data_IF_983818181046
#
_entry.id   IF_983818181046
#
_cell.length_a   1.000
_cell.length_b   1.000
_cell.length_c   1.000
_cell.angle_alpha   90.00
_cell.angle_beta   90.00
_cell.angle_gamma   90.00
#
_symmetry.space_group_name_H-M   'P 1'
#
loop_
_entity.id
_entity.type
_entity.pdbx_description
1 polymer ?
2 polymer ?
3 polymer ?
4 water ?
#
# COMPACT_ATOMS: atom_id res chain seq x y z
N UNK A 1 -14.51 11.91 12.95
CA UNK A 1 -15.31 11.30 14.06
C UNK A 1 -16.32 10.27 13.52
N UNK A 2 -16.41 10.12 12.21
CA UNK A 2 -17.30 9.11 11.67
C UNK A 2 -16.48 7.94 11.13
N UNK A 3 -16.62 6.79 11.75
CA UNK A 3 -15.90 5.65 11.27
C UNK A 3 -16.71 4.92 10.23
N UNK A 4 -16.01 4.39 9.22
CA UNK A 4 -16.64 3.52 8.25
C UNK A 4 -16.02 2.12 8.38
N UNK A 5 -16.78 1.22 8.97
CA UNK A 5 -16.26 -0.09 9.21
C UNK A 5 -16.51 -0.93 7.97
N UNK A 6 -15.44 -1.37 7.35
CA UNK A 6 -15.60 -2.14 6.13
C UNK A 6 -15.55 -3.61 6.47
N UNK A 7 -16.19 -4.42 5.62
CA UNK A 7 -16.18 -5.88 5.77
C UNK A 7 -16.55 -6.56 4.47
N UNK A 8 -15.90 -7.71 4.21
CA UNK A 8 -14.84 -8.18 5.11
C UNK A 8 -13.54 -7.47 4.79
N UNK A 9 -12.46 -7.86 5.47
CA UNK A 9 -11.12 -7.37 5.14
C UNK A 9 -10.66 -7.94 3.81
N UNK A 10 -10.84 -9.24 3.61
CA UNK A 10 -10.47 -9.83 2.34
C UNK A 10 -11.55 -10.76 1.88
N UNK A 11 -11.48 -11.19 0.63
CA UNK A 11 -12.53 -12.02 0.08
C UNK A 11 -12.03 -12.69 -1.19
N UNK A 12 -12.19 -14.00 -1.27
CA UNK A 12 -11.84 -14.78 -2.46
C UNK A 12 -13.09 -15.09 -3.28
N UNK A 13 -12.99 -14.99 -4.60
CA UNK A 13 -14.12 -15.23 -5.46
C UNK A 13 -13.67 -15.56 -6.85
N UNK A 14 -14.58 -16.11 -7.63
CA UNK A 14 -14.28 -16.59 -8.98
C UNK A 14 -15.01 -15.73 -10.01
N UNK A 15 -14.45 -15.69 -11.22
CA UNK A 15 -15.13 -15.06 -12.33
C UNK A 15 -16.58 -15.56 -12.49
N UNK A 16 -17.53 -14.63 -12.57
CA UNK A 16 -18.93 -14.98 -12.67
C UNK A 16 -19.62 -14.85 -11.33
N UNK A 17 -18.83 -14.84 -10.26
CA UNK A 17 -19.41 -14.80 -8.93
C UNK A 17 -19.96 -13.41 -8.60
N UNK A 18 -21.06 -13.39 -7.84
CA UNK A 18 -21.70 -12.16 -7.39
C UNK A 18 -21.16 -11.81 -6.01
N UNK A 19 -20.40 -10.72 -5.92
CA UNK A 19 -19.80 -10.37 -4.64
C UNK A 19 -20.42 -9.12 -4.02
N UNK A 20 -20.36 -9.10 -2.70
CA UNK A 20 -20.99 -8.06 -1.90
C UNK A 20 -19.99 -7.58 -0.87
N UNK A 21 -19.72 -6.29 -0.90
CA UNK A 21 -18.86 -5.70 0.12
C UNK A 21 -19.71 -4.73 0.94
N UNK A 22 -19.54 -4.78 2.26
CA UNK A 22 -20.35 -3.98 3.17
C UNK A 22 -19.53 -2.95 3.94
N UNK A 23 -20.22 -1.96 4.48
CA UNK A 23 -19.62 -0.79 5.14
C UNK A 23 -20.63 -0.29 6.22
N UNK A 24 -20.25 -0.29 7.50
CA UNK A 24 -21.17 0.19 8.54
C UNK A 24 -20.81 1.61 8.94
N UNK A 25 -21.62 2.57 8.57
CA UNK A 25 -21.29 3.90 9.01
C UNK A 25 -21.71 3.99 10.46
N UNK A 26 -20.85 4.57 11.29
CA UNK A 26 -21.07 4.61 12.72
C UNK A 26 -22.19 5.57 13.09
N UNK A 27 -22.58 6.46 12.19
CA UNK A 27 -23.83 7.21 12.39
C UNK A 27 -24.35 7.72 11.06
N UNK A 28 -25.63 8.05 11.01
CA UNK A 28 -26.21 8.38 9.71
C UNK A 28 -25.27 9.26 8.89
N UNK A 29 -25.03 8.84 7.66
CA UNK A 29 -24.27 9.62 6.70
C UNK A 29 -25.16 9.80 5.50
N UNK A 30 -26.38 9.28 5.65
CA UNK A 30 -27.46 9.51 4.71
C UNK A 30 -27.11 9.56 3.25
N UNK A 31 -26.83 8.45 2.63
CA UNK A 31 -26.67 8.52 1.17
C UNK A 31 -25.40 9.19 0.62
N UNK A 32 -24.74 10.03 1.39
CA UNK A 32 -23.52 10.64 0.87
C UNK A 32 -22.31 9.70 0.96
N UNK A 33 -22.33 8.62 0.20
CA UNK A 33 -21.27 7.63 0.23
C UNK A 33 -20.74 7.36 -1.18
N UNK A 34 -19.46 6.99 -1.30
CA UNK A 34 -18.98 6.55 -2.60
C UNK A 34 -18.19 5.28 -2.46
N UNK A 35 -18.06 4.58 -3.57
CA UNK A 35 -17.16 3.42 -3.62
C UNK A 35 -16.05 3.63 -4.63
N UNK A 36 -14.84 3.27 -4.25
CA UNK A 36 -13.72 3.40 -5.16
C UNK A 36 -13.08 2.06 -5.43
N UNK A 37 -12.43 1.96 -6.58
CA UNK A 37 -11.69 0.77 -6.93
C UNK A 37 -10.25 1.20 -7.10
N UNK A 38 -9.33 0.41 -6.54
CA UNK A 38 -7.92 0.71 -6.68
C UNK A 38 -7.11 -0.54 -7.03
N UNK A 39 -6.38 -0.45 -8.15
CA UNK A 39 -5.34 -1.43 -8.56
C UNK A 39 -3.92 -1.02 -8.05
N UNK A 40 -3.08 -2.00 -7.64
CA UNK A 40 -1.69 -1.76 -7.17
C UNK A 40 -0.92 -0.77 -8.04
N UNK A 41 -0.28 0.23 -7.44
CA UNK A 41 0.44 1.24 -8.20
C UNK A 41 -0.43 2.15 -9.06
N UNK A 42 -1.76 2.10 -8.89
CA UNK A 42 -2.63 2.99 -9.68
C UNK A 42 -3.58 3.81 -8.82
N UNK A 43 -4.08 4.90 -9.37
CA UNK A 43 -5.01 5.74 -8.65
C UNK A 43 -6.37 5.05 -8.46
N UNK A 44 -7.09 5.46 -7.44
CA UNK A 44 -8.40 4.90 -7.21
C UNK A 44 -9.33 5.35 -8.33
N UNK A 45 -10.38 4.59 -8.59
CA UNK A 45 -11.31 4.94 -9.67
C UNK A 45 -12.72 4.96 -9.12
N UNK A 46 -13.46 6.02 -9.39
CA UNK A 46 -14.77 6.21 -8.75
C UNK A 46 -15.82 5.39 -9.41
N UNK A 47 -16.50 4.56 -8.61
CA UNK A 47 -17.52 3.67 -9.15
C UNK A 47 -18.93 4.15 -8.88
N UNK A 48 -19.23 4.47 -7.64
CA UNK A 48 -20.60 4.77 -7.27
C UNK A 48 -20.59 5.96 -6.41
N UNK A 49 -21.36 6.93 -6.75
CA UNK A 49 -21.51 8.04 -5.80
C UNK A 49 -22.95 8.12 -5.38
N UNK A 50 -23.13 8.70 -4.27
CA UNK A 50 -24.46 8.99 -3.72
C UNK A 50 -25.12 7.70 -3.25
N UNK A 51 -24.24 6.87 -2.74
CA UNK A 51 -24.51 5.57 -2.12
C UNK A 51 -24.99 4.48 -3.12
N UNK A 52 -25.12 4.95 -4.38
CA UNK A 52 -25.66 4.02 -5.36
C UNK A 52 -25.97 4.68 -6.70
N UNK A 53 -25.29 5.67 -7.07
CA UNK A 53 -25.48 6.24 -8.41
C UNK A 53 -24.30 5.87 -9.29
N UNK A 54 -24.58 5.11 -10.33
CA UNK A 54 -23.54 4.66 -11.27
C UNK A 54 -22.74 5.86 -11.79
N UNK A 55 -21.44 5.84 -11.62
CA UNK A 55 -20.60 6.81 -12.29
C UNK A 55 -20.62 6.55 -13.78
N UNK A 56 -20.61 7.61 -14.59
CA UNK A 56 -20.52 7.42 -16.05
C UNK A 56 -19.34 6.54 -16.44
N UNK A 57 -19.55 5.69 -17.45
CA UNK A 57 -18.48 4.80 -17.92
C UNK A 57 -18.30 3.53 -17.11
N UNK A 58 -18.70 3.54 -15.85
CA UNK A 58 -18.60 2.34 -15.04
C UNK A 58 -19.57 1.26 -15.53
N UNK A 59 -19.12 0.00 -15.51
CA UNK A 59 -19.91 -1.13 -15.97
C UNK A 59 -21.13 -1.35 -15.10
N UNK A 60 -22.27 -1.54 -15.75
CA UNK A 60 -23.54 -1.66 -15.06
C UNK A 60 -23.57 -2.84 -14.09
N UNK A 61 -22.55 -3.68 -14.14
CA UNK A 61 -22.47 -4.79 -13.23
C UNK A 61 -22.23 -4.28 -11.81
N UNK A 62 -21.48 -3.19 -11.70
CA UNK A 62 -21.27 -2.52 -10.42
C UNK A 62 -22.53 -1.85 -9.91
N UNK A 63 -22.72 -1.92 -8.60
CA UNK A 63 -23.96 -1.46 -8.02
C UNK A 63 -23.84 -1.19 -6.49
N UNK A 64 -24.62 -0.22 -5.97
CA UNK A 64 -24.56 0.19 -4.56
C UNK A 64 -25.92 0.26 -3.89
N UNK A 65 -26.01 0.02 -2.58
CA UNK A 65 -27.32 -0.23 -1.99
C UNK A 65 -27.81 0.61 -0.81
N UNK A 66 -27.03 0.69 0.27
CA UNK A 66 -27.50 1.47 1.46
C UNK A 66 -28.82 1.03 2.13
N UNK A 67 -28.75 0.75 3.43
CA UNK A 67 -29.96 0.45 4.20
C UNK A 67 -29.92 1.16 5.57
N UNK A 68 -30.35 2.42 5.63
CA UNK A 68 -30.04 3.22 6.79
C UNK A 68 -28.54 3.50 6.85
N UNK A 69 -27.82 2.76 7.68
CA UNK A 69 -26.39 3.01 7.84
C UNK A 69 -25.46 1.88 7.38
N UNK A 70 -26.00 0.78 6.86
CA UNK A 70 -25.18 -0.24 6.16
C UNK A 70 -25.19 -0.01 4.67
N UNK A 71 -24.02 -0.02 4.06
CA UNK A 71 -23.93 0.15 2.62
C UNK A 71 -23.31 -1.08 1.98
N UNK A 72 -23.90 -1.54 0.86
CA UNK A 72 -23.36 -2.66 0.11
C UNK A 72 -22.99 -2.26 -1.33
N UNK A 73 -21.83 -2.75 -1.76
CA UNK A 73 -21.39 -2.63 -3.12
C UNK A 73 -21.56 -4.00 -3.68
N UNK A 74 -22.34 -4.12 -4.76
CA UNK A 74 -22.57 -5.39 -5.39
C UNK A 74 -21.93 -5.40 -6.77
N UNK A 75 -21.39 -6.56 -7.12
CA UNK A 75 -20.89 -6.83 -8.45
C UNK A 75 -21.60 -8.09 -8.97
N UNK A 76 -22.51 -7.87 -9.90
CA UNK A 76 -23.46 -8.87 -10.36
C UNK A 76 -22.74 -10.07 -10.97
N UNK A 77 -21.68 -9.81 -11.73
CA UNK A 77 -20.79 -10.86 -12.24
C UNK A 77 -19.42 -10.25 -12.27
N UNK A 78 -18.39 -11.09 -12.12
CA UNK A 78 -17.06 -10.58 -11.80
C UNK A 78 -16.05 -10.85 -12.92
N UNK A 79 -15.69 -9.83 -13.68
CA UNK A 79 -14.79 -10.03 -14.83
C UNK A 79 -13.33 -9.89 -14.42
N UNK A 80 -12.41 -10.34 -15.29
CA UNK A 80 -11.00 -10.34 -15.01
C UNK A 80 -10.52 -9.02 -14.45
N UNK A 81 -10.79 -7.94 -15.17
CA UNK A 81 -10.18 -6.65 -14.86
C UNK A 81 -10.73 -6.05 -13.56
N UNK A 82 -11.58 -6.81 -12.85
CA UNK A 82 -12.27 -6.35 -11.64
C UNK A 82 -11.61 -6.83 -10.37
N UNK A 83 -10.56 -7.64 -10.51
CA UNK A 83 -9.80 -8.03 -9.33
C UNK A 83 -9.06 -6.80 -8.83
N UNK A 84 -9.36 -6.39 -7.59
CA UNK A 84 -8.73 -5.24 -7.00
C UNK A 84 -9.14 -5.11 -5.54
N UNK A 85 -8.84 -3.96 -4.92
CA UNK A 85 -9.45 -3.61 -3.63
C UNK A 85 -10.41 -2.40 -3.80
N UNK A 86 -11.37 -2.28 -2.90
CA UNK A 86 -12.49 -1.35 -3.07
C UNK A 86 -12.63 -0.66 -1.75
N UNK A 87 -12.88 0.65 -1.76
CA UNK A 87 -13.06 1.39 -0.52
C UNK A 87 -14.37 2.12 -0.56
N UNK A 88 -15.13 2.10 0.53
CA UNK A 88 -16.28 2.99 0.64
C UNK A 88 -15.78 4.32 1.17
N UNK A 89 -16.57 5.35 0.96
CA UNK A 89 -16.24 6.59 1.61
C UNK A 89 -17.51 7.31 2.03
N UNK A 90 -17.47 8.02 3.14
CA UNK A 90 -18.57 8.95 3.44
C UNK A 90 -18.08 10.35 3.20
N UNK A 91 -18.96 11.15 2.66
CA UNK A 91 -18.70 12.55 2.57
C UNK A 91 -19.98 13.27 2.99
N UNK A 92 -20.47 12.94 4.17
CA UNK A 92 -21.59 13.66 4.72
C UNK A 92 -21.09 14.67 5.75
N UNK A 93 -19.84 14.55 6.17
CA UNK A 93 -19.29 15.44 7.20
C UNK A 93 -18.00 16.07 6.73
N UNK A 94 -17.63 17.23 7.29
CA UNK A 94 -16.53 17.95 6.68
C UNK A 94 -15.21 17.21 6.85
N UNK A 95 -15.15 16.33 7.86
CA UNK A 95 -14.09 15.32 7.95
C UNK A 95 -14.39 14.06 7.12
N UNK A 96 -14.08 14.05 5.83
CA UNK A 96 -14.40 12.85 5.04
C UNK A 96 -13.70 11.59 5.59
N UNK A 97 -14.37 10.45 5.47
CA UNK A 97 -13.78 9.24 6.02
C UNK A 97 -13.89 8.06 5.06
N UNK A 98 -12.80 7.29 4.97
CA UNK A 98 -12.71 6.08 4.14
C UNK A 98 -12.71 4.82 4.99
N UNK A 99 -13.31 3.76 4.48
CA UNK A 99 -13.20 2.42 5.12
C UNK A 99 -11.82 1.81 4.90
N UNK A 100 -11.50 0.78 5.66
CA UNK A 100 -10.14 0.27 5.70
C UNK A 100 -9.75 -0.52 4.46
N UNK A 101 -10.71 -0.86 3.62
CA UNK A 101 -10.42 -1.60 2.39
C UNK A 101 -10.82 -3.07 2.44
N UNK A 102 -11.32 -3.58 1.31
CA UNK A 102 -11.51 -5.01 1.15
C UNK A 102 -10.70 -5.45 -0.05
N UNK A 103 -9.89 -6.49 0.14
CA UNK A 103 -9.13 -7.03 -0.97
C UNK A 103 -9.97 -8.08 -1.69
N UNK A 104 -10.20 -7.87 -2.98
CA UNK A 104 -10.92 -8.85 -3.78
C UNK A 104 -9.95 -9.66 -4.66
N UNK A 105 -9.66 -10.88 -4.23
CA UNK A 105 -8.66 -11.70 -4.94
C UNK A 105 -9.25 -12.87 -5.77
N UNK A 106 -8.44 -13.46 -6.64
CA UNK A 106 -8.88 -14.61 -7.45
C UNK A 106 -8.85 -15.96 -6.72
N UNK A 107 -10.01 -16.60 -6.64
CA UNK A 107 -10.15 -17.88 -5.95
C UNK A 107 -9.81 -19.09 -6.86
N UNK A 108 -8.57 -19.59 -6.77
CA UNK A 108 -8.07 -20.62 -7.70
C UNK A 108 -8.10 -22.07 -7.21
N UNK A 109 -7.47 -22.32 -6.07
CA UNK A 109 -7.45 -23.70 -5.46
C UNK A 109 -7.03 -23.70 -4.00
N UNK A 110 -6.13 -24.64 -3.67
CA UNK A 110 -5.57 -24.80 -2.32
C UNK A 110 -4.13 -25.31 -2.42
N UNK A 111 -3.32 -24.73 -3.30
CA UNK A 111 -1.99 -25.26 -3.56
C UNK A 111 -0.90 -24.82 -2.54
N UNK A 112 0.02 -25.74 -2.23
CA UNK A 112 0.99 -25.62 -1.11
C UNK A 112 2.42 -25.16 -1.47
N UNK A 113 3.05 -24.41 -0.54
CA UNK A 113 4.37 -23.77 -0.68
C UNK A 113 5.59 -24.72 -0.81
N UNK A 114 6.59 -24.25 -1.55
CA UNK A 114 7.93 -24.71 -1.36
C UNK A 114 8.49 -23.86 -0.21
N UNK A 115 8.91 -24.54 0.85
CA UNK A 115 9.64 -23.95 1.99
C UNK A 115 11.15 -24.23 1.90
N UNK A 116 11.94 -23.19 2.11
CA UNK A 116 13.39 -23.31 2.18
C UNK A 116 13.86 -22.35 3.25
N UNK A 117 14.76 -22.81 4.13
CA UNK A 117 15.46 -21.92 5.07
C UNK A 117 16.85 -21.58 4.51
N UNK A 118 17.23 -20.30 4.57
CA UNK A 118 18.55 -19.88 4.10
C UNK A 118 19.44 -19.38 5.22
N UNK A 119 20.73 -19.73 5.18
CA UNK A 119 21.62 -19.33 6.26
C UNK A 119 22.16 -17.91 6.08
N UNK A 120 22.56 -17.25 7.19
CA UNK A 120 23.25 -15.96 7.14
C UNK A 120 24.63 -16.19 6.58
N UNK A 121 25.06 -15.37 5.63
CA UNK A 121 26.38 -15.54 5.03
C UNK A 121 27.52 -15.46 6.04
N UNK A 122 28.59 -16.19 5.79
CA UNK A 122 29.81 -15.97 6.56
C UNK A 122 30.26 -14.52 6.36
N UNK A 123 29.85 -13.92 5.24
CA UNK A 123 30.15 -12.52 4.95
C UNK A 123 29.47 -11.56 5.90
N UNK A 124 28.18 -11.77 6.13
CA UNK A 124 27.39 -10.88 6.97
C UNK A 124 27.67 -11.08 8.45
N UNK A 125 28.22 -12.24 8.78
CA UNK A 125 28.67 -12.52 10.14
C UNK A 125 29.93 -11.69 10.41
N UNK A 126 30.53 -11.16 9.34
CA UNK A 126 31.71 -10.33 9.49
C UNK A 126 31.37 -8.84 9.61
N UNK A 127 30.08 -8.51 9.58
CA UNK A 127 29.64 -7.14 9.84
C UNK A 127 28.92 -7.00 11.20
N UNK A 128 28.86 -8.12 11.93
CA UNK A 128 28.26 -8.18 13.28
C UNK A 128 26.78 -8.54 13.30
N UNK A 129 26.16 -8.58 12.12
CA UNK A 129 24.72 -8.81 12.03
C UNK A 129 24.39 -10.24 11.57
N UNK A 130 23.16 -10.68 11.89
CA UNK A 130 22.72 -12.02 11.58
C UNK A 130 21.25 -12.09 11.11
N UNK A 131 21.06 -12.54 9.87
CA UNK A 131 19.77 -12.50 9.18
C UNK A 131 19.33 -13.87 8.58
N UNK A 132 18.38 -14.52 9.23
CA UNK A 132 17.88 -15.80 8.74
C UNK A 132 16.61 -15.62 7.90
N UNK A 133 16.50 -16.41 6.85
CA UNK A 133 15.36 -16.33 5.94
C UNK A 133 14.56 -17.61 5.95
N UNK A 134 13.33 -17.57 5.44
CA UNK A 134 12.42 -18.71 5.38
C UNK A 134 11.52 -18.45 4.20
N UNK A 135 11.64 -19.25 3.15
CA UNK A 135 10.93 -18.93 1.92
C UNK A 135 9.72 -19.82 1.72
N UNK A 136 8.55 -19.21 1.63
CA UNK A 136 7.32 -19.92 1.33
C UNK A 136 6.92 -19.71 -0.12
N UNK A 137 7.33 -20.62 -0.99
CA UNK A 137 7.19 -20.36 -2.43
C UNK A 137 5.96 -20.91 -3.16
N UNK A 138 5.28 -20.00 -3.86
CA UNK A 138 4.19 -20.39 -4.76
C UNK A 138 3.06 -21.12 -4.05
N UNK A 139 2.08 -20.39 -3.54
CA UNK A 139 1.01 -21.03 -2.81
C UNK A 139 -0.30 -20.25 -2.87
N UNK A 140 -1.38 -20.97 -2.59
CA UNK A 140 -2.70 -20.40 -2.40
C UNK A 140 -3.47 -21.33 -1.46
N UNK A 141 -4.19 -20.76 -0.49
CA UNK A 141 -4.38 -19.31 -0.36
C UNK A 141 -3.31 -18.59 0.51
N UNK A 142 -3.40 -17.25 0.57
CA UNK A 142 -2.50 -16.37 1.32
C UNK A 142 -2.40 -16.67 2.81
N UNK A 143 -3.52 -16.93 3.46
CA UNK A 143 -3.48 -17.26 4.87
C UNK A 143 -2.37 -18.28 5.04
N UNK A 144 -1.33 -17.87 5.74
CA UNK A 144 -0.23 -18.77 6.03
C UNK A 144 0.39 -18.29 7.33
N UNK A 145 1.49 -18.89 7.74
CA UNK A 145 2.05 -18.56 9.04
C UNK A 145 3.45 -19.14 9.20
N UNK A 146 4.39 -18.32 9.66
CA UNK A 146 5.74 -18.77 9.93
C UNK A 146 6.04 -18.63 11.41
N UNK A 147 6.59 -19.69 11.97
CA UNK A 147 7.05 -19.68 13.32
C UNK A 147 8.56 -19.84 13.29
N UNK A 148 9.27 -18.75 13.58
CA UNK A 148 10.73 -18.80 13.68
C UNK A 148 11.13 -19.51 14.96
N UNK A 149 11.79 -20.67 14.82
CA UNK A 149 12.18 -21.54 15.94
C UNK A 149 13.71 -21.70 16.10
N UNK A 150 14.18 -21.62 17.35
CA UNK A 150 15.60 -21.84 17.68
C UNK A 150 15.79 -22.82 18.88
N UNK A 151 16.49 -23.93 18.62
CA UNK A 151 16.66 -25.05 19.59
C UNK A 151 15.35 -25.64 20.11
N UNK A 152 14.38 -25.72 19.20
CA UNK A 152 12.98 -26.10 19.47
C UNK A 152 12.18 -24.99 20.18
N UNK A 153 12.85 -23.87 20.44
CA UNK A 153 12.22 -22.74 21.15
C UNK A 153 11.91 -21.57 20.23
N UNK A 154 10.62 -21.28 20.08
CA UNK A 154 10.14 -20.20 19.20
C UNK A 154 10.41 -18.79 19.73
N UNK A 155 11.58 -18.26 19.39
CA UNK A 155 11.93 -16.89 19.70
C UNK A 155 11.51 -16.06 18.50
N UNK A 156 10.46 -15.26 18.67
CA UNK A 156 9.97 -14.36 17.62
C UNK A 156 9.73 -12.95 18.19
N UNK A 157 9.66 -11.95 17.31
CA UNK A 157 9.52 -10.56 17.71
C UNK A 157 10.60 -9.78 17.00
N UNK A 158 11.57 -10.53 16.48
CA UNK A 158 12.67 -9.99 15.67
C UNK A 158 12.65 -10.52 14.25
N UNK A 159 11.47 -10.59 13.66
CA UNK A 159 11.32 -11.08 12.29
C UNK A 159 10.16 -10.38 11.63
N UNK A 160 10.21 -10.27 10.31
CA UNK A 160 9.16 -9.61 9.54
C UNK A 160 8.88 -10.40 8.26
N UNK A 161 7.61 -10.45 7.84
CA UNK A 161 7.22 -11.10 6.58
C UNK A 161 7.00 -10.10 5.44
N UNK A 162 7.41 -10.46 4.22
CA UNK A 162 6.97 -9.74 3.04
C UNK A 162 6.24 -10.75 2.14
N UNK A 163 5.28 -10.28 1.34
CA UNK A 163 4.51 -11.19 0.48
C UNK A 163 4.30 -10.59 -0.90
N UNK A 164 4.45 -11.41 -1.93
CA UNK A 164 4.07 -10.95 -3.25
C UNK A 164 2.54 -10.85 -3.37
N UNK A 165 2.08 -10.07 -4.34
CA UNK A 165 0.68 -10.03 -4.72
C UNK A 165 0.42 -11.29 -5.56
N UNK A 166 -0.85 -11.56 -5.84
CA UNK A 166 -1.20 -12.74 -6.65
C UNK A 166 -0.51 -12.57 -7.99
N UNK A 167 0.28 -13.54 -8.45
CA UNK A 167 0.98 -13.35 -9.72
C UNK A 167 0.03 -13.51 -10.89
N UNK A 168 0.48 -13.12 -12.09
CA UNK A 168 -0.35 -13.19 -13.29
C UNK A 168 -0.55 -14.63 -13.77
N UNK A 169 0.49 -15.45 -13.58
CA UNK A 169 0.53 -16.78 -14.16
C UNK A 169 -0.34 -17.82 -13.43
N UNK A 170 0.10 -18.26 -12.25
CA UNK A 170 -0.65 -19.30 -11.52
C UNK A 170 -1.38 -18.66 -10.35
N UNK A 171 -1.48 -17.34 -10.41
CA UNK A 171 -2.08 -16.56 -9.35
C UNK A 171 -1.87 -17.22 -7.98
N UNK A 172 -0.64 -17.58 -7.68
CA UNK A 172 -0.28 -18.03 -6.34
C UNK A 172 0.39 -16.88 -5.60
N UNK A 173 0.91 -17.16 -4.41
CA UNK A 173 1.67 -16.16 -3.72
C UNK A 173 3.11 -16.61 -3.55
N UNK A 174 3.84 -15.85 -2.75
CA UNK A 174 5.17 -16.19 -2.33
C UNK A 174 5.45 -15.32 -1.12
N UNK A 175 5.84 -15.95 -0.02
CA UNK A 175 6.11 -15.19 1.20
C UNK A 175 7.59 -15.23 1.52
N UNK A 176 8.05 -14.24 2.25
CA UNK A 176 9.41 -14.18 2.68
C UNK A 176 9.39 -13.80 4.15
N UNK A 177 10.09 -14.54 4.97
CA UNK A 177 10.18 -14.12 6.35
C UNK A 177 11.62 -14.04 6.82
N UNK A 178 12.01 -12.90 7.37
CA UNK A 178 13.39 -12.73 7.78
C UNK A 178 13.55 -12.55 9.27
N UNK A 179 14.62 -13.14 9.79
CA UNK A 179 14.87 -13.12 11.20
C UNK A 179 16.23 -12.47 11.50
N UNK A 180 16.27 -11.59 12.50
CA UNK A 180 17.46 -10.77 12.73
C UNK A 180 17.87 -10.63 14.20
N UNK A 181 19.17 -10.75 14.46
CA UNK A 181 19.72 -10.38 15.75
C UNK A 181 21.24 -10.22 15.68
N UNK A 182 21.85 -10.05 16.83
CA UNK A 182 23.29 -9.77 16.91
C UNK A 182 24.11 -10.94 16.39
N UNK A 183 25.41 -10.72 16.16
CA UNK A 183 26.34 -11.81 15.88
C UNK A 183 26.52 -12.60 17.18
N UNK A 184 26.41 -11.87 18.29
CA UNK A 184 26.39 -12.47 19.62
C UNK A 184 25.17 -13.38 19.73
N UNK A 185 24.00 -12.76 19.68
CA UNK A 185 22.73 -13.50 19.77
C UNK A 185 22.73 -14.76 18.89
N UNK A 186 23.35 -14.67 17.71
CA UNK A 186 23.45 -15.80 16.79
C UNK A 186 24.39 -16.87 17.37
N UNK A 187 25.59 -16.45 17.74
CA UNK A 187 26.56 -17.38 18.28
C UNK A 187 26.26 -17.77 19.72
N UNK A 188 25.18 -18.53 19.89
CA UNK A 188 24.80 -19.06 21.19
C UNK A 188 23.96 -20.32 21.00
N UNK A 189 23.15 -20.32 19.95
CA UNK A 189 22.27 -21.45 19.64
C UNK A 189 22.76 -22.11 18.36
N UNK A 190 22.43 -23.38 18.15
CA UNK A 190 22.98 -24.10 17.01
C UNK A 190 21.93 -24.64 16.06
N UNK A 191 20.75 -24.91 16.59
CA UNK A 191 19.61 -25.31 15.77
C UNK A 191 18.72 -24.11 15.43
N UNK A 192 18.30 -24.02 14.16
CA UNK A 192 17.52 -22.88 13.69
C UNK A 192 16.42 -23.32 12.73
N UNK A 193 15.17 -23.13 13.12
CA UNK A 193 14.07 -23.64 12.32
C UNK A 193 12.93 -22.64 12.07
N UNK A 194 12.25 -22.78 10.94
CA UNK A 194 10.94 -22.17 10.74
C UNK A 194 9.94 -23.22 10.25
N UNK A 195 8.86 -23.40 11.01
CA UNK A 195 7.77 -24.31 10.64
C UNK A 195 6.60 -23.50 10.09
N UNK A 196 6.04 -24.01 8.99
CA UNK A 196 5.00 -23.31 8.24
C UNK A 196 3.68 -24.07 8.30
N UNK A 197 2.61 -23.41 8.78
CA UNK A 197 1.25 -23.99 8.75
C UNK A 197 0.42 -23.34 7.62
N UNK A 198 -0.40 -24.14 6.95
CA UNK A 198 -1.12 -23.74 5.74
C UNK A 198 -2.08 -24.87 5.35
N UNK A 199 -3.21 -24.47 4.77
CA UNK A 199 -4.28 -25.42 4.39
C UNK A 199 -3.88 -26.39 3.25
N UNK A 200 -2.66 -26.21 2.75
CA UNK A 200 -2.11 -27.08 1.71
C UNK A 200 -1.29 -28.16 2.36
N UNK A 201 -0.99 -27.97 3.65
CA UNK A 201 -0.18 -28.93 4.41
C UNK A 201 -1.01 -29.65 5.49
N UNK A 202 -0.90 -30.99 5.51
CA UNK A 202 -1.62 -31.88 6.45
C UNK A 202 -1.24 -31.61 7.90
N UNK A 203 -0.05 -31.05 8.05
CA UNK A 203 0.57 -30.78 9.33
C UNK A 203 1.80 -29.91 9.03
N UNK A 204 2.07 -28.92 9.87
CA UNK A 204 3.13 -27.93 9.63
C UNK A 204 4.53 -28.49 9.27
N UNK A 205 5.14 -27.91 8.22
CA UNK A 205 6.45 -28.32 7.69
C UNK A 205 7.62 -27.57 8.38
N UNK A 206 8.32 -28.24 9.29
CA UNK A 206 9.51 -27.62 9.90
C UNK A 206 10.71 -27.74 8.95
N UNK A 207 11.56 -26.73 9.01
CA UNK A 207 12.71 -26.60 8.12
C UNK A 207 13.78 -25.92 8.96
N UNK A 208 14.97 -26.50 9.04
CA UNK A 208 16.01 -25.99 9.97
C UNK A 208 17.47 -26.22 9.54
N UNK A 209 18.39 -25.61 10.29
CA UNK A 209 19.80 -25.86 10.09
C UNK A 209 20.60 -25.77 11.39
N UNK A 210 21.85 -26.21 11.34
CA UNK A 210 22.81 -25.96 12.40
C UNK A 210 24.09 -25.43 11.77
N UNK A 211 24.40 -24.17 12.02
CA UNK A 211 25.55 -23.54 11.36
C UNK A 211 26.88 -24.29 11.56
N UNK B 1 -8.67 17.83 -23.17
CA UNK B 1 -8.24 16.64 -22.38
C UNK B 1 -8.27 16.89 -20.86
N UNK B 2 -9.30 16.35 -20.20
CA UNK B 2 -9.47 16.58 -18.79
C UNK B 2 -8.58 15.68 -17.92
N UNK B 3 -7.41 16.17 -17.55
CA UNK B 3 -6.45 15.36 -16.81
C UNK B 3 -5.98 15.98 -15.51
N UNK B 4 -5.44 15.14 -14.64
CA UNK B 4 -4.85 15.59 -13.38
C UNK B 4 -3.42 15.11 -13.22
N UNK B 5 -2.48 16.05 -13.13
CA UNK B 5 -1.10 15.68 -12.85
C UNK B 5 -0.54 16.31 -11.58
N UNK B 6 0.11 15.46 -10.80
CA UNK B 6 0.62 15.84 -9.47
C UNK B 6 2.12 15.61 -9.35
N UNK B 7 2.80 16.57 -8.72
CA UNK B 7 4.24 16.51 -8.55
C UNK B 7 4.75 17.29 -7.36
N UNK B 8 6.08 17.27 -7.17
CA UNK B 8 6.72 17.97 -6.07
C UNK B 8 7.03 17.02 -4.95
N UNK B 9 6.62 15.76 -5.12
CA UNK B 9 6.88 14.71 -4.14
C UNK B 9 8.34 14.37 -4.14
N UNK B 10 8.92 14.19 -2.97
CA UNK B 10 10.31 13.84 -2.88
C UNK B 10 10.59 13.37 -1.49
N UNK B 11 11.86 13.47 -1.09
CA UNK B 11 12.36 13.08 0.22
C UNK B 11 12.64 14.33 1.06
N UNK B 12 12.18 14.34 2.31
CA UNK B 12 12.42 15.47 3.20
C UNK B 12 12.65 14.97 4.63
N UNK B 13 13.58 15.60 5.35
CA UNK B 13 13.84 15.24 6.74
C UNK B 13 12.60 15.53 7.55
N UNK B 14 12.43 14.84 8.67
CA UNK B 14 11.32 15.15 9.54
C UNK B 14 11.41 16.61 9.94
N UNK B 15 10.27 17.26 10.13
CA UNK B 15 10.27 18.68 10.46
C UNK B 15 10.52 19.59 9.27
N UNK B 16 10.84 19.03 8.10
CA UNK B 16 11.08 19.82 6.89
C UNK B 16 9.80 20.28 6.24
N UNK B 17 9.91 20.93 5.07
CA UNK B 17 8.74 21.39 4.29
C UNK B 17 8.84 20.93 2.86
N UNK B 18 7.71 20.66 2.23
CA UNK B 18 7.74 20.10 0.88
C UNK B 18 6.98 20.89 -0.17
N UNK B 19 5.65 20.98 -0.05
CA UNK B 19 4.86 21.80 -1.00
C UNK B 19 4.53 21.14 -2.36
N UNK B 20 3.37 20.52 -2.48
CA UNK B 20 3.00 19.82 -3.71
C UNK B 20 2.15 20.67 -4.65
N UNK B 21 2.07 20.29 -5.91
CA UNK B 21 1.14 20.95 -6.81
C UNK B 21 0.38 19.95 -7.69
N UNK B 22 -0.80 20.37 -8.13
CA UNK B 22 -1.67 19.53 -8.92
C UNK B 22 -2.15 20.36 -10.10
N UNK B 23 -1.55 20.13 -11.24
CA UNK B 23 -1.86 20.89 -12.46
C UNK B 23 -3.21 20.48 -13.06
N UNK B 24 -4.11 21.43 -13.21
CA UNK B 24 -5.43 21.12 -13.74
C UNK B 24 -5.61 21.56 -15.19
N UNK B 25 -6.31 20.71 -15.93
CA UNK B 25 -6.53 20.92 -17.35
C UNK B 25 -7.93 20.41 -17.72
N UNK B 26 -8.45 20.88 -18.85
CA UNK B 26 -9.71 20.37 -19.36
C UNK B 26 -10.91 20.68 -18.47
N UNK B 27 -10.70 21.46 -17.42
CA UNK B 27 -11.80 22.06 -16.72
C UNK B 27 -11.29 23.29 -16.00
N UNK B 28 -12.24 24.11 -15.56
CA UNK B 28 -11.89 25.26 -14.76
C UNK B 28 -11.90 24.94 -13.26
N UNK B 29 -10.71 24.74 -12.73
CA UNK B 29 -10.53 24.45 -11.34
C UNK B 29 -11.28 25.44 -10.46
N UNK B 30 -11.39 26.67 -10.91
CA UNK B 30 -11.99 27.71 -10.10
C UNK B 30 -13.51 27.54 -10.05
N UNK B 31 -14.10 27.08 -11.15
CA UNK B 31 -15.54 26.85 -11.21
C UNK B 31 -15.96 25.62 -10.40
N UNK B 32 -15.00 24.89 -9.86
CA UNK B 32 -15.30 23.59 -9.28
C UNK B 32 -14.42 23.33 -8.06
N UNK B 33 -14.03 22.08 -7.79
CA UNK B 33 -13.32 21.88 -6.51
C UNK B 33 -12.42 20.65 -6.44
N UNK B 34 -11.53 20.63 -5.44
CA UNK B 34 -10.49 19.60 -5.30
C UNK B 34 -10.13 19.04 -3.87
N UNK B 35 -9.53 17.87 -3.90
CA UNK B 35 -9.19 17.12 -2.74
C UNK B 35 -7.79 16.61 -2.94
N UNK B 36 -7.04 16.57 -1.83
CA UNK B 36 -5.83 15.79 -1.68
C UNK B 36 -6.14 14.67 -0.68
N UNK B 37 -5.84 13.44 -1.11
CA UNK B 37 -6.10 12.26 -0.34
C UNK B 37 -4.75 11.60 -0.38
N UNK B 38 -4.43 10.75 0.59
CA UNK B 38 -3.09 10.12 0.55
C UNK B 38 -3.04 8.67 0.99
N UNK B 39 -1.93 8.00 0.75
CA UNK B 39 -1.88 6.56 1.02
C UNK B 39 -0.51 6.11 1.54
N UNK B 40 -0.42 6.00 2.85
CA UNK B 40 0.76 5.44 3.48
C UNK B 40 1.12 4.12 2.80
N UNK B 41 2.42 3.87 2.65
CA UNK B 41 2.79 2.60 2.05
C UNK B 41 2.00 1.47 2.71
N UNK B 42 1.33 0.69 1.87
CA UNK B 42 0.74 -0.59 2.29
C UNK B 42 -0.52 -0.45 3.10
N UNK B 43 -1.11 0.76 3.08
CA UNK B 43 -2.32 1.02 3.88
C UNK B 43 -3.45 1.62 3.05
N UNK B 44 -4.47 2.12 3.75
CA UNK B 44 -5.71 2.53 3.11
C UNK B 44 -5.64 3.95 2.59
N UNK B 45 -6.81 4.50 2.24
CA UNK B 45 -6.89 5.86 1.73
C UNK B 45 -7.16 6.77 2.91
N UNK B 46 -6.64 7.99 2.85
CA UNK B 46 -6.81 8.93 3.93
C UNK B 46 -7.04 10.33 3.42
N UNK B 47 -8.16 10.92 3.78
CA UNK B 47 -8.48 12.26 3.32
C UNK B 47 -7.55 13.28 3.99
N UNK B 48 -7.03 14.21 3.21
CA UNK B 48 -6.10 15.19 3.73
C UNK B 48 -6.71 16.60 3.73
N UNK B 49 -7.24 17.03 2.59
CA UNK B 49 -7.76 18.40 2.47
C UNK B 49 -8.65 18.62 1.22
N UNK B 50 -9.26 19.80 1.14
CA UNK B 50 -10.23 20.13 0.09
C UNK B 50 -10.28 21.64 -0.15
N UNK B 51 -10.65 22.05 -1.35
CA UNK B 51 -10.82 23.46 -1.60
C UNK B 51 -11.84 23.72 -2.72
N UNK B 52 -12.72 24.71 -2.47
CA UNK B 52 -13.61 25.24 -3.49
C UNK B 52 -13.17 26.68 -3.76
N UNK B 53 -12.28 26.84 -4.76
CA UNK B 53 -11.66 28.12 -5.04
C UNK B 53 -12.70 29.24 -5.06
N UNK B 54 -13.80 29.05 -5.77
CA UNK B 54 -14.76 30.12 -5.94
C UNK B 54 -15.71 30.27 -4.75
N UNK B 55 -15.58 29.43 -3.75
CA UNK B 55 -16.33 29.65 -2.52
C UNK B 55 -15.34 30.21 -1.54
N UNK B 56 -14.09 30.25 -2.00
CA UNK B 56 -13.00 30.55 -1.10
C UNK B 56 -13.23 29.69 0.11
N UNK B 57 -13.44 28.38 -0.09
CA UNK B 57 -13.64 27.47 1.05
C UNK B 57 -12.50 26.46 1.13
N UNK B 58 -11.99 26.22 2.33
CA UNK B 58 -10.98 25.19 2.52
C UNK B 58 -11.26 24.43 3.80
N UNK B 59 -10.96 23.14 3.82
CA UNK B 59 -11.19 22.29 5.00
C UNK B 59 -10.11 21.26 5.11
N UNK B 60 -9.96 20.74 6.32
CA UNK B 60 -8.79 19.96 6.66
C UNK B 60 -9.19 18.77 7.48
N UNK B 61 -8.28 17.79 7.53
CA UNK B 61 -8.37 16.64 8.41
C UNK B 61 -7.62 16.98 9.69
N UNK B 62 -8.12 16.53 10.84
CA UNK B 62 -7.50 16.84 12.15
C UNK B 62 -6.01 16.53 12.17
N UNK B 63 -5.62 15.52 11.41
CA UNK B 63 -4.30 14.98 11.58
C UNK B 63 -3.36 15.94 10.95
N UNK B 64 -3.94 17.02 10.43
CA UNK B 64 -3.13 18.22 10.12
C UNK B 64 -3.58 19.51 10.79
N UNK B 65 -4.33 20.29 10.04
CA UNK B 65 -4.76 21.53 10.59
C UNK B 65 -3.56 22.08 11.31
N UNK B 66 -2.92 23.07 10.69
CA UNK B 66 -1.78 23.79 11.28
C UNK B 66 -0.39 23.34 10.82
N UNK B 67 -0.32 22.35 9.94
CA UNK B 67 0.93 21.98 9.31
C UNK B 67 0.80 22.04 7.80
N UNK B 68 -0.42 21.81 7.29
CA UNK B 68 -0.69 21.81 5.85
C UNK B 68 -1.59 22.96 5.49
N UNK B 69 -1.42 23.45 4.27
CA UNK B 69 -2.23 24.53 3.75
C UNK B 69 -2.48 24.25 2.29
N UNK B 70 -3.74 24.34 1.89
CA UNK B 70 -4.15 24.04 0.53
C UNK B 70 -4.59 25.29 -0.18
N UNK B 71 -4.16 25.44 -1.41
CA UNK B 71 -4.42 26.67 -2.14
C UNK B 71 -4.74 26.43 -3.60
N UNK B 72 -4.94 27.53 -4.32
CA UNK B 72 -5.31 27.50 -5.73
C UNK B 72 -4.72 28.71 -6.42
N UNK B 73 -4.29 28.55 -7.67
CA UNK B 73 -4.01 29.70 -8.50
C UNK B 73 -4.82 29.59 -9.77
N UNK B 74 -5.78 30.50 -9.91
CA UNK B 74 -6.64 30.54 -11.08
C UNK B 74 -5.86 30.70 -12.38
N UNK B 75 -4.96 31.67 -12.44
CA UNK B 75 -4.06 31.80 -13.60
C UNK B 75 -3.64 30.43 -14.13
N UNK B 76 -2.90 29.68 -13.31
CA UNK B 76 -2.25 28.44 -13.77
C UNK B 76 -3.17 27.24 -13.69
N UNK B 77 -4.40 27.50 -13.24
CA UNK B 77 -5.36 26.44 -13.02
C UNK B 77 -4.67 25.32 -12.24
N UNK B 78 -4.22 25.65 -11.03
CA UNK B 78 -3.39 24.76 -10.27
C UNK B 78 -3.73 24.76 -8.79
N UNK B 79 -3.63 23.57 -8.17
CA UNK B 79 -3.80 23.42 -6.73
C UNK B 79 -2.48 23.11 -6.03
N UNK B 80 -2.36 23.59 -4.80
CA UNK B 80 -1.14 23.44 -4.03
C UNK B 80 -1.41 22.80 -2.67
N UNK B 81 -0.45 22.02 -2.20
CA UNK B 81 -0.47 21.53 -0.82
C UNK B 81 0.89 21.82 -0.19
N UNK B 82 0.87 22.79 0.71
CA UNK B 82 2.05 23.23 1.40
C UNK B 82 2.12 22.48 2.72
N UNK B 83 3.08 21.59 2.84
CA UNK B 83 3.23 20.85 4.09
C UNK B 83 4.48 21.28 4.81
N UNK B 84 4.29 21.86 5.99
CA UNK B 84 5.40 22.13 6.89
C UNK B 84 5.44 21.06 7.98
N UNK B 85 6.55 20.99 8.68
CA UNK B 85 6.65 20.11 9.83
C UNK B 85 6.34 18.69 9.40
N UNK B 86 6.97 18.21 8.34
CA UNK B 86 6.69 16.84 7.92
C UNK B 86 7.32 15.74 8.82
N UNK B 87 6.52 14.72 9.09
CA UNK B 87 6.97 13.55 9.85
C UNK B 87 7.15 12.31 8.97
N UNK B 88 7.70 11.26 9.56
CA UNK B 88 7.83 9.99 8.87
C UNK B 88 6.44 9.41 8.56
N UNK B 89 5.50 9.55 9.49
CA UNK B 89 4.15 9.09 9.26
C UNK B 89 3.42 9.94 8.21
N UNK B 90 3.96 11.07 7.80
CA UNK B 90 3.32 11.83 6.72
C UNK B 90 3.76 11.23 5.41
N UNK B 91 4.64 10.23 5.53
CA UNK B 91 5.12 9.44 4.43
C UNK B 91 3.95 8.72 3.79
N UNK B 92 3.82 8.84 2.48
CA UNK B 92 2.63 8.35 1.79
C UNK B 92 2.65 8.84 0.37
N UNK B 93 1.93 8.15 -0.53
CA UNK B 93 1.69 8.65 -1.88
C UNK B 93 0.55 9.63 -1.75
N UNK B 94 0.67 10.85 -2.29
CA UNK B 94 -0.42 11.81 -2.22
C UNK B 94 -1.13 12.01 -3.55
N UNK B 95 -2.44 11.88 -3.54
CA UNK B 95 -3.17 12.04 -4.79
C UNK B 95 -3.98 13.30 -4.79
N UNK B 96 -4.32 13.74 -5.99
CA UNK B 96 -5.46 14.62 -6.22
C UNK B 96 -6.66 13.89 -6.68
N UNK B 97 -7.82 14.47 -6.41
CA UNK B 97 -9.06 14.11 -7.10
C UNK B 97 -9.92 15.35 -7.27
N UNK B 98 -10.61 15.45 -8.38
CA UNK B 98 -11.53 16.53 -8.54
C UNK B 98 -12.82 16.13 -7.86
N UNK B 99 -13.66 17.10 -7.61
CA UNK B 99 -15.03 16.84 -7.26
C UNK B 99 -15.86 17.75 -8.11
N UNK B 100 -16.75 17.17 -8.91
CA UNK B 100 -17.37 17.90 -10.00
C UNK B 100 -18.20 19.10 -9.55
N UNK B 101 -18.70 19.04 -8.33
CA UNK B 101 -19.55 20.10 -7.82
C UNK B 101 -18.70 21.16 -7.12
N UNK B 102 -19.29 22.19 -6.52
CA UNK B 102 -18.46 23.28 -5.94
C UNK B 102 -18.34 23.25 -4.42
N UNK B 103 -18.94 22.24 -3.80
CA UNK B 103 -18.85 22.04 -2.34
C UNK B 103 -18.58 20.54 -2.04
N UNK B 104 -17.76 20.23 -1.04
CA UNK B 104 -17.32 18.85 -0.83
C UNK B 104 -18.45 17.81 -0.68
N UNK B 105 -19.65 18.25 -0.29
CA UNK B 105 -20.74 17.34 0.08
C UNK B 105 -21.74 17.04 -1.04
N UNK B 106 -21.60 17.72 -2.18
CA UNK B 106 -22.53 17.47 -3.26
C UNK B 106 -21.97 16.55 -4.33
N UNK B 107 -20.75 16.08 -4.17
CA UNK B 107 -20.19 15.20 -5.17
C UNK B 107 -19.06 14.40 -4.59
N UNK B 108 -18.75 13.27 -5.23
CA UNK B 108 -17.61 12.46 -4.83
C UNK B 108 -16.39 12.85 -5.66
N UNK B 109 -15.32 12.07 -5.56
CA UNK B 109 -14.05 12.41 -6.16
C UNK B 109 -13.91 11.67 -7.47
N UNK B 110 -14.20 12.34 -8.58
CA UNK B 110 -14.34 11.65 -9.85
C UNK B 110 -13.01 11.36 -10.55
N UNK B 111 -12.16 12.37 -10.69
CA UNK B 111 -10.93 12.23 -11.47
C UNK B 111 -9.81 12.27 -10.47
N UNK B 112 -8.70 11.60 -10.77
CA UNK B 112 -7.56 11.50 -9.84
C UNK B 112 -6.25 11.49 -10.58
N UNK B 113 -5.24 12.19 -10.06
CA UNK B 113 -3.86 12.13 -10.62
C UNK B 113 -3.17 10.80 -10.36
N UNK B 114 -1.88 10.71 -10.63
CA UNK B 114 -1.19 9.41 -10.53
C UNK B 114 -0.55 9.25 -9.16
N UNK B 115 -0.49 10.38 -8.46
CA UNK B 115 0.05 10.40 -7.12
C UNK B 115 1.56 10.46 -7.14
N UNK B 116 2.10 11.42 -6.41
CA UNK B 116 3.54 11.48 -6.22
C UNK B 116 3.96 11.04 -4.80
N UNK B 117 5.05 10.29 -4.72
CA UNK B 117 5.47 9.71 -3.42
C UNK B 117 6.24 10.73 -2.61
N UNK B 118 5.92 10.81 -1.33
CA UNK B 118 6.62 11.65 -0.38
C UNK B 118 7.27 10.82 0.71
N UNK B 119 8.54 10.46 0.56
CA UNK B 119 9.26 9.76 1.65
C UNK B 119 9.91 10.75 2.63
N UNK B 120 9.84 10.44 3.93
CA UNK B 120 10.34 11.35 4.95
C UNK B 120 11.16 10.61 6.00
N UNK B 121 12.48 10.66 5.91
CA UNK B 121 13.26 10.10 6.99
C UNK B 121 14.44 10.99 7.32
N UNK B 122 15.20 10.61 8.33
CA UNK B 122 16.28 11.50 8.77
C UNK B 122 17.66 11.05 8.36
N UNK B 123 17.74 10.02 7.52
CA UNK B 123 19.05 9.63 7.00
C UNK B 123 19.00 8.91 5.67
N UNK B 124 20.02 9.15 4.84
CA UNK B 124 20.18 8.52 3.54
C UNK B 124 21.31 7.47 3.53
N UNK B 125 22.11 7.45 4.59
CA UNK B 125 23.21 6.47 4.77
C UNK B 125 22.85 5.04 4.31
N UNK B 126 23.78 4.38 3.60
CA UNK B 126 23.52 3.04 3.08
C UNK B 126 24.77 2.15 3.00
N UNK B 130 22.78 -6.65 -0.56
CA UNK B 130 24.21 -6.88 -0.44
C UNK B 130 24.60 -8.38 -0.44
N UNK B 131 24.16 -9.18 0.53
CA UNK B 131 24.66 -10.57 0.63
C UNK B 131 23.97 -11.61 -0.26
N UNK B 132 24.54 -12.83 -0.30
CA UNK B 132 23.93 -13.94 -1.01
C UNK B 132 23.10 -14.83 -0.07
N UNK B 133 22.27 -15.69 -0.66
CA UNK B 133 21.53 -16.72 0.08
C UNK B 133 21.62 -18.05 -0.67
N UNK B 134 22.51 -18.91 -0.19
CA UNK B 134 22.94 -20.08 -0.95
C UNK B 134 21.98 -21.28 -0.92
N UNK B 135 21.86 -21.98 -2.06
CA UNK B 135 21.12 -23.22 -2.23
C UNK B 135 21.84 -24.37 -1.55
N UNK B 136 21.18 -25.52 -1.48
CA UNK B 136 21.69 -26.62 -0.68
C UNK B 136 21.75 -27.96 -1.44
N UNK B 141 11.03 -29.15 0.49
CA UNK B 141 9.77 -28.65 -0.06
C UNK B 141 9.92 -28.34 -1.55
N UNK B 142 8.93 -28.80 -2.33
CA UNK B 142 9.07 -28.89 -3.79
C UNK B 142 9.73 -30.22 -4.13
N UNK B 143 10.96 -30.15 -4.64
CA UNK B 143 11.72 -31.34 -5.04
C UNK B 143 12.94 -30.86 -5.79
N UNK B 144 12.90 -29.55 -6.04
CA UNK B 144 13.95 -28.79 -6.69
C UNK B 144 14.25 -27.63 -5.74
N UNK B 145 15.51 -27.50 -5.31
CA UNK B 145 15.88 -26.47 -4.32
C UNK B 145 15.67 -25.03 -4.81
N UNK B 146 15.92 -24.06 -3.95
CA UNK B 146 15.87 -22.65 -4.36
C UNK B 146 17.04 -21.84 -3.77
N UNK B 147 17.30 -20.67 -4.37
CA UNK B 147 18.39 -19.78 -3.94
C UNK B 147 18.03 -18.32 -4.16
N UNK B 148 18.87 -17.41 -3.66
CA UNK B 148 18.53 -16.00 -3.71
C UNK B 148 19.66 -14.97 -3.66
N UNK B 149 19.46 -13.94 -2.85
CA UNK B 149 20.24 -12.71 -2.97
C UNK B 149 19.60 -11.68 -2.01
N UNK B 150 19.73 -11.89 -0.71
CA UNK B 150 19.28 -10.91 0.30
C UNK B 150 19.91 -9.54 0.06
N UNK B 151 19.08 -8.57 -0.30
CA UNK B 151 19.55 -7.21 -0.53
C UNK B 151 19.32 -6.30 0.69
N UNK B 152 20.40 -5.95 1.37
CA UNK B 152 20.24 -5.37 2.70
C UNK B 152 20.73 -3.92 2.88
N UNK B 153 19.99 -3.18 3.70
CA UNK B 153 20.42 -1.90 4.26
C UNK B 153 20.78 -0.80 3.26
N UNK B 154 19.81 -0.45 2.42
CA UNK B 154 20.00 0.56 1.40
C UNK B 154 18.93 1.62 1.50
N UNK B 155 19.23 2.81 1.01
CA UNK B 155 18.26 3.89 0.99
C UNK B 155 18.47 4.79 -0.23
N UNK B 156 17.38 5.28 -0.84
CA UNK B 156 15.98 4.97 -0.57
C UNK B 156 15.39 4.02 -1.59
N UNK B 157 14.06 3.98 -1.62
CA UNK B 157 13.32 3.10 -2.52
C UNK B 157 13.62 3.40 -3.98
N UNK B 158 13.71 2.37 -4.82
CA UNK B 158 13.68 0.95 -4.55
C UNK B 158 14.98 0.33 -5.04
N UNK B 159 14.98 -0.95 -5.38
CA UNK B 159 16.14 -1.54 -6.06
C UNK B 159 15.75 -2.24 -7.35
N UNK B 160 16.68 -3.00 -7.92
CA UNK B 160 16.52 -3.60 -9.27
C UNK B 160 17.29 -4.91 -9.39
N UNK B 161 16.57 -6.02 -9.35
CA UNK B 161 17.23 -7.31 -9.21
C UNK B 161 16.94 -8.28 -10.37
N UNK B 162 17.67 -8.14 -11.46
CA UNK B 162 17.58 -9.11 -12.54
C UNK B 162 18.56 -10.25 -12.25
N UNK B 163 18.61 -11.23 -13.15
CA UNK B 163 19.56 -12.34 -13.01
C UNK B 163 20.12 -12.72 -14.37
N UNK B 164 21.43 -12.52 -14.54
CA UNK B 164 22.09 -12.71 -15.84
C UNK B 164 21.74 -11.56 -16.78
N UNK B 165 21.34 -10.43 -16.20
CA UNK B 165 20.70 -9.34 -16.92
C UNK B 165 19.39 -9.77 -17.59
N UNK B 166 18.73 -10.75 -16.99
CA UNK B 166 17.46 -11.27 -17.48
C UNK B 166 17.50 -12.01 -18.81
N UNK B 167 18.48 -12.90 -18.99
CA UNK B 167 18.59 -13.71 -20.21
C UNK B 167 17.93 -15.08 -20.07
N UNK B 168 17.26 -15.28 -18.93
CA UNK B 168 16.37 -16.41 -18.64
C UNK B 168 16.03 -16.33 -17.14
N UNK B 169 14.74 -16.12 -16.83
CA UNK B 169 14.28 -15.80 -15.47
C UNK B 169 12.78 -16.06 -15.24
N UNK B 170 12.45 -17.18 -14.61
CA UNK B 170 11.06 -17.59 -14.38
C UNK B 170 10.91 -18.48 -13.14
N UNK B 171 9.93 -18.15 -12.28
CA UNK B 171 9.74 -18.85 -11.01
C UNK B 171 10.50 -18.06 -9.97
N UNK B 172 10.57 -16.76 -10.21
CA UNK B 172 11.45 -15.85 -9.51
C UNK B 172 10.67 -14.72 -8.80
N UNK B 173 11.09 -14.35 -7.61
CA UNK B 173 10.33 -13.36 -6.83
C UNK B 173 11.17 -12.32 -6.13
N UNK B 174 10.93 -11.05 -6.47
CA UNK B 174 11.44 -9.94 -5.68
C UNK B 174 10.36 -9.46 -4.69
N UNK B 175 10.68 -9.54 -3.40
CA UNK B 175 9.69 -9.19 -2.39
C UNK B 175 9.67 -7.72 -2.16
N UNK B 176 8.46 -7.17 -1.98
CA UNK B 176 8.42 -5.80 -1.56
C UNK B 176 9.39 -5.61 -0.38
N UNK B 177 10.21 -4.58 -0.48
CA UNK B 177 11.11 -4.22 0.57
C UNK B 177 10.36 -4.04 1.88
N UNK B 178 11.08 -4.13 2.98
CA UNK B 178 10.53 -3.91 4.30
C UNK B 178 11.39 -2.90 5.07
N UNK B 179 10.75 -1.97 5.77
CA UNK B 179 11.43 -0.89 6.50
C UNK B 179 11.91 -1.34 7.88
N UNK B 180 13.22 -1.29 8.09
CA UNK B 180 13.75 -1.74 9.37
C UNK B 180 13.83 -0.58 10.34
N UNK B 181 13.77 -0.91 11.63
CA UNK B 181 13.83 0.09 12.69
C UNK B 181 14.95 1.09 12.45
N UNK B 182 16.00 0.65 11.75
CA UNK B 182 17.17 1.51 11.54
C UNK B 182 16.91 2.55 10.45
N UNK B 183 15.83 2.38 9.71
CA UNK B 183 15.45 3.36 8.73
C UNK B 183 15.98 3.02 7.36
N UNK B 184 16.61 1.86 7.26
CA UNK B 184 17.00 1.33 5.97
C UNK B 184 16.00 0.26 5.57
N UNK B 185 15.85 0.07 4.27
CA UNK B 185 14.99 -0.95 3.74
C UNK B 185 15.78 -2.21 3.51
N UNK B 186 15.05 -3.26 3.21
CA UNK B 186 15.63 -4.56 2.94
C UNK B 186 14.61 -5.44 2.23
N UNK B 187 15.04 -6.04 1.13
CA UNK B 187 14.22 -7.00 0.43
C UNK B 187 15.10 -8.13 -0.06
N UNK B 188 14.48 -9.21 -0.50
CA UNK B 188 15.25 -10.26 -1.14
C UNK B 188 14.61 -10.68 -2.47
N UNK B 189 15.43 -11.27 -3.34
CA UNK B 189 14.97 -11.90 -4.57
C UNK B 189 15.21 -13.41 -4.45
N UNK B 190 14.37 -14.21 -5.07
CA UNK B 190 14.51 -15.67 -4.95
C UNK B 190 14.11 -16.43 -6.20
N UNK B 191 14.85 -17.48 -6.53
CA UNK B 191 14.50 -18.31 -7.68
C UNK B 191 14.54 -19.80 -7.39
N UNK B 192 13.45 -20.47 -7.76
CA UNK B 192 13.34 -21.92 -7.66
C UNK B 192 14.04 -22.53 -8.87
N UNK B 193 15.09 -23.31 -8.60
CA UNK B 193 15.89 -23.91 -9.66
C UNK B 193 16.20 -25.40 -9.33
N UNK B 194 16.05 -26.30 -10.34
CA UNK B 194 16.14 -27.78 -10.24
C UNK B 194 17.28 -28.35 -9.37
N UNK B 195 16.97 -29.42 -8.61
CA UNK B 195 17.85 -29.96 -7.55
C UNK B 195 19.12 -30.67 -8.02
N UNK B 196 19.04 -31.49 -9.07
CA UNK B 196 20.22 -32.21 -9.62
C UNK B 196 20.99 -31.35 -10.63
N UNK B 197 20.39 -30.21 -10.95
CA UNK B 197 21.02 -29.11 -11.66
C UNK B 197 21.60 -28.11 -10.63
N UNK B 198 22.66 -28.53 -9.93
CA UNK B 198 23.42 -27.63 -9.06
C UNK B 198 24.74 -27.23 -9.72
N UNK B 199 24.96 -25.92 -9.82
CA UNK B 199 26.25 -25.33 -10.21
C UNK B 199 26.82 -25.78 -11.54
N UNK B 200 25.93 -26.12 -12.48
CA UNK B 200 26.36 -26.75 -13.72
C UNK B 200 26.31 -25.83 -14.97
N UNK B 201 25.92 -24.57 -14.82
CA UNK B 201 25.86 -23.69 -16.00
C UNK B 201 25.90 -22.16 -15.82
N UNK B 202 25.10 -21.58 -14.93
CA UNK B 202 24.95 -20.11 -14.90
C UNK B 202 24.54 -19.45 -13.56
N UNK B 203 23.25 -19.40 -13.25
CA UNK B 203 22.66 -18.95 -11.96
C UNK B 203 23.31 -17.73 -11.24
N UNK B 204 23.16 -16.53 -11.80
CA UNK B 204 23.83 -15.30 -11.28
C UNK B 204 22.89 -14.12 -10.98
N UNK B 205 22.90 -13.69 -9.71
CA UNK B 205 22.11 -12.53 -9.26
C UNK B 205 22.63 -11.25 -9.87
N UNK B 206 21.74 -10.34 -10.26
CA UNK B 206 22.16 -9.04 -10.78
C UNK B 206 21.36 -7.86 -10.24
N UNK B 207 22.05 -7.00 -9.48
CA UNK B 207 21.38 -5.98 -8.70
C UNK B 207 21.73 -4.57 -9.15
N UNK B 208 20.87 -3.62 -8.81
CA UNK B 208 21.11 -2.21 -9.11
C UNK B 208 20.51 -1.30 -8.04
N UNK B 209 21.09 -0.12 -7.85
CA UNK B 209 20.54 0.87 -6.93
C UNK B 209 20.86 2.29 -7.39
N UNK B 210 19.88 2.96 -7.97
CA UNK B 210 20.10 4.25 -8.62
C UNK B 210 20.73 5.30 -7.71
N UNK B 211 19.99 5.75 -6.69
CA UNK B 211 20.34 6.94 -5.92
C UNK B 211 21.84 7.07 -5.75
N UNK B 212 22.47 6.08 -5.13
CA UNK B 212 23.94 5.97 -5.19
C UNK B 212 24.33 4.79 -6.08
N UNK B 213 25.37 5.00 -6.88
CA UNK B 213 25.71 4.12 -8.01
C UNK B 213 26.13 2.72 -7.59
N UNK B 214 25.46 1.72 -8.16
CA UNK B 214 25.66 0.33 -7.77
C UNK B 214 25.09 -0.61 -8.82
N UNK B 215 25.83 -1.67 -9.13
CA UNK B 215 25.31 -2.81 -9.92
C UNK B 215 25.99 -4.12 -9.50
N UNK B 216 25.66 -4.62 -8.32
CA UNK B 216 26.38 -5.75 -7.71
C UNK B 216 26.03 -7.15 -8.29
N UNK B 217 27.02 -7.82 -8.87
CA UNK B 217 26.90 -9.21 -9.32
C UNK B 217 27.35 -10.18 -8.22
N UNK B 218 26.54 -11.21 -7.95
CA UNK B 218 26.85 -12.16 -6.85
C UNK B 218 26.59 -13.66 -7.15
N UNK B 219 27.39 -14.50 -6.51
CA UNK B 219 27.37 -15.96 -6.72
C UNK B 219 26.93 -16.71 -5.44
N UNK B 220 26.45 -17.95 -5.59
CA UNK B 220 25.84 -18.69 -4.48
C UNK B 220 26.07 -20.22 -4.51
N UNK B 221 26.41 -20.81 -3.36
CA UNK B 221 26.48 -22.29 -3.19
C UNK B 221 27.51 -22.73 -2.13
N UNK B 222 27.31 -23.91 -1.48
CA UNK B 222 28.30 -24.49 -0.56
C UNK B 222 29.73 -24.61 -1.12
N UNK C 1 -5.21 43.33 12.98
CA UNK C 1 -4.26 43.88 11.96
C UNK C 1 -3.74 42.77 11.05
N UNK C 2 -3.16 41.74 11.63
CA UNK C 2 -2.60 40.64 10.84
C UNK C 2 -3.66 39.58 10.59
N UNK C 3 -3.35 38.37 11.04
CA UNK C 3 -4.25 37.23 10.96
C UNK C 3 -5.43 37.46 11.90
N UNK C 4 -5.35 38.52 12.70
CA UNK C 4 -6.41 38.88 13.62
C UNK C 4 -7.76 38.89 12.91
N UNK C 5 -7.95 39.83 11.99
CA UNK C 5 -9.19 39.94 11.22
C UNK C 5 -9.34 38.83 10.16
N UNK C 6 -8.22 38.43 9.55
CA UNK C 6 -8.25 37.45 8.46
C UNK C 6 -8.58 36.05 8.96
N UNK C 7 -8.00 35.66 10.09
CA UNK C 7 -8.26 34.33 10.65
C UNK C 7 -9.60 34.24 11.37
N UNK C 8 -10.07 35.37 11.89
CA UNK C 8 -11.39 35.41 12.49
C UNK C 8 -12.47 35.12 11.44
N UNK C 9 -12.57 35.98 10.43
CA UNK C 9 -13.62 35.84 9.42
C UNK C 9 -13.56 34.44 8.81
N UNK C 10 -12.45 33.74 9.05
CA UNK C 10 -12.30 32.38 8.55
C UNK C 10 -13.10 31.40 9.40
N UNK C 11 -12.97 31.51 10.72
CA UNK C 11 -13.75 30.65 11.57
C UNK C 11 -15.20 30.96 11.31
N UNK C 12 -15.53 32.24 11.32
CA UNK C 12 -16.90 32.65 11.13
C UNK C 12 -17.47 32.11 9.83
N UNK C 13 -16.68 32.19 8.78
CA UNK C 13 -17.05 31.61 7.51
C UNK C 13 -17.30 30.12 7.67
N UNK C 14 -16.34 29.41 8.26
CA UNK C 14 -16.50 27.97 8.43
C UNK C 14 -17.66 27.65 9.39
N UNK C 15 -17.92 28.52 10.34
CA UNK C 15 -18.98 28.27 11.27
C UNK C 15 -20.23 28.19 10.43
N UNK C 16 -20.60 29.30 9.81
CA UNK C 16 -21.78 29.31 8.94
C UNK C 16 -21.88 28.08 8.08
N UNK C 17 -20.82 27.79 7.34
CA UNK C 17 -20.86 26.61 6.49
C UNK C 17 -21.20 25.36 7.27
N UNK C 18 -20.74 25.29 8.50
CA UNK C 18 -20.93 24.11 9.29
C UNK C 18 -22.44 24.00 9.63
N UNK C 19 -23.11 25.15 9.81
CA UNK C 19 -24.56 25.16 10.04
C UNK C 19 -25.35 24.65 8.83
N UNK C 20 -25.07 25.18 7.65
CA UNK C 20 -25.70 24.67 6.47
C UNK C 20 -25.52 23.15 6.39
N UNK C 21 -24.30 22.64 6.66
CA UNK C 21 -24.10 21.18 6.64
C UNK C 21 -25.16 20.57 7.58
N UNK C 22 -25.20 21.06 8.81
CA UNK C 22 -26.19 20.56 9.75
C UNK C 22 -27.53 20.45 9.05
N UNK C 23 -28.01 21.54 8.44
CA UNK C 23 -29.32 21.47 7.80
C UNK C 23 -29.42 20.38 6.71
N UNK C 24 -28.49 20.36 5.75
CA UNK C 24 -28.53 19.37 4.67
C UNK C 24 -28.69 17.96 5.25
N UNK C 25 -28.01 17.70 6.35
CA UNK C 25 -28.09 16.40 6.97
C UNK C 25 -29.49 16.14 7.51
N UNK C 26 -30.11 17.16 8.10
CA UNK C 26 -31.35 16.85 8.75
C UNK C 26 -32.54 16.81 7.79
N UNK C 27 -32.41 17.44 6.63
CA UNK C 27 -33.37 17.21 5.56
C UNK C 27 -33.19 15.80 5.01
N UNK C 28 -31.94 15.46 4.68
CA UNK C 28 -31.60 14.20 4.07
C UNK C 28 -31.91 12.96 4.91
N UNK C 29 -32.35 13.18 6.15
CA UNK C 29 -32.75 12.08 7.02
C UNK C 29 -34.22 12.21 7.33
N UNK C 30 -34.93 12.91 6.44
CA UNK C 30 -36.38 12.80 6.34
C UNK C 30 -36.80 12.19 5.01
#
# INVERSE_FOLDING_TARGET
DIQMTQSPSSLSASVGDRVTITCRASQSVSSAVAWYQQKPGKAPKLLIYSASSLYSGVPSRFSGSGSGTDFTLTISSLQPEDFATYYCQQYSYSLLTFGQGTKVEIKRTVAAPSVFIFPPSDEQLKSGTASVVCLLNNFYPREAKVQWKVDNALQAGNSQESVTEQDSKDSTYSLSSTLTLSKADYEKHKVYACEVTHQGLSSPVTKSFNR
EVQLVESGGGLVQPGGSLRLSCAASGFNLSYSSMHWVRQAPGKGLEWVAYISPSYGYTSYADSVKGRFTISADTSKNTAYLQMNSLRAEDTAVYYCARSWEAYWRWSAMDYWGQGTLVTVSSASTKGPSVFPLAPSSKSTSGGTAALGCLVKDYFPEPVTVSWNSGALTSGVHTFPAVLQSSGLYSLSSVVTVPSSSLGTQTYICNVNHKPSNTKVDKKVEP
SEKAAEEAYTRTTRALHERFDRLERMLDDN
#
